data_IF_837989192421
#
_entry.id   IF_837989192421
#
_cell.length_a   1.000
_cell.length_b   1.000
_cell.length_c   1.000
_cell.angle_alpha   90.00
_cell.angle_beta   90.00
_cell.angle_gamma   90.00
#
_symmetry.space_group_name_H-M   'P 1'
#
loop_
_entity.id
_entity.type
_entity.pdbx_description
1 polymer ?
#
# COMPACT_ATOMS: atom_id res chain seq x y z
N UNK A 1 -1.79 37.85 -0.18
CA UNK A 1 -0.58 37.88 -0.62
C UNK A 1 -0.55 37.01 -1.92
N UNK A 2 0.07 37.08 -3.49
CA UNK A 2 -0.06 35.91 -4.23
C UNK A 2 0.96 34.99 -3.65
N UNK A 3 0.18 33.38 -3.23
CA UNK A 3 1.72 32.97 -3.05
C UNK A 3 2.27 32.27 -4.19
N UNK A 4 3.64 32.30 -4.01
CA UNK A 4 4.47 32.26 -5.32
C UNK A 4 4.54 30.67 -5.58
N UNK A 5 4.27 30.25 -6.70
CA UNK A 5 4.12 28.62 -7.77
C UNK A 5 5.44 28.25 -6.78
N UNK A 6 5.33 26.93 -6.74
CA UNK A 6 6.53 26.16 -5.91
C UNK A 6 7.47 26.16 -7.03
N UNK A 7 8.79 26.18 -6.99
CA UNK A 7 9.53 25.98 -7.66
C UNK A 7 10.05 24.83 -8.14
N UNK A 8 10.20 24.42 -9.20
CA UNK A 8 10.34 23.18 -9.85
C UNK A 8 11.33 22.51 -9.10
N UNK A 9 12.48 23.32 -8.38
CA UNK A 9 13.72 22.60 -7.68
C UNK A 9 13.25 21.96 -6.28
N UNK A 10 12.19 23.23 -5.69
CA UNK A 10 11.51 22.67 -4.36
C UNK A 10 10.86 21.74 -4.29
N UNK A 11 10.26 21.51 -5.56
CA UNK A 11 9.51 20.15 -5.92
C UNK A 11 10.46 18.76 -6.23
N UNK A 12 11.28 19.10 -6.92
CA UNK A 12 12.45 18.01 -7.38
C UNK A 12 12.84 17.20 -6.21
N UNK A 13 13.38 18.75 -5.21
CA UNK A 13 13.75 17.84 -4.02
C UNK A 13 12.89 17.12 -2.87
N UNK A 14 11.78 17.69 -3.06
CA UNK A 14 10.74 17.00 -1.95
C UNK A 14 10.69 15.47 -2.62
N UNK A 15 10.29 15.18 -4.30
CA UNK A 15 10.35 13.65 -4.58
C UNK A 15 11.86 13.33 -4.41
N UNK A 16 13.04 13.80 -4.65
CA UNK A 16 14.54 13.40 -4.12
C UNK A 16 14.56 12.86 -2.60
N UNK A 17 14.32 13.31 -1.91
CA UNK A 17 14.94 13.28 -0.63
C UNK A 17 13.58 12.68 0.22
N UNK A 18 12.25 12.60 -0.04
CA UNK A 18 11.22 11.94 0.36
C UNK A 18 10.61 11.10 -0.49
N UNK A 19 9.82 10.96 -1.57
CA UNK A 19 9.46 10.40 -2.20
C UNK A 19 9.94 9.38 -2.95
N UNK A 20 11.84 8.81 -3.06
CA UNK A 20 12.34 7.55 -3.68
C UNK A 20 12.54 6.93 -2.63
N UNK A 21 13.26 7.79 -1.40
CA UNK A 21 13.21 6.40 -0.44
C UNK A 21 12.55 6.03 0.11
N UNK A 22 10.91 6.20 -0.18
CA UNK A 22 9.68 5.57 0.45
C UNK A 22 9.11 4.44 -0.68
N UNK A 23 9.71 5.03 -1.74
CA UNK A 23 9.76 3.89 -3.59
C UNK A 23 10.68 2.67 -2.88
N UNK A 24 11.37 3.01 -3.02
CA UNK A 24 12.72 1.88 -2.63
C UNK A 24 12.49 1.50 -1.50
N UNK A 25 11.86 1.61 -0.21
CA UNK A 25 11.43 0.87 0.78
C UNK A 25 10.50 0.15 0.37
N UNK A 26 9.04 0.33 -0.16
CA UNK A 26 8.19 -0.43 -0.52
C UNK A 26 8.85 -1.27 -1.69
N UNK A 27 9.53 -1.36 -2.65
CA UNK A 27 10.37 -2.10 -3.08
C UNK A 27 10.99 -3.30 -2.99
N UNK A 28 12.32 -2.85 -1.15
CA UNK A 28 12.25 -3.78 -0.81
C UNK A 28 12.01 -4.65 0.30
N UNK A 29 10.52 -3.82 0.60
CA UNK A 29 9.41 -5.29 1.26
C UNK A 29 8.63 -6.14 -0.12
N UNK A 30 8.68 -5.77 -1.36
CA UNK A 30 8.16 -6.57 -1.98
C UNK A 30 9.22 -7.56 -2.92
N UNK A 31 10.69 -7.06 -2.72
CA UNK A 31 11.44 -8.27 -2.78
C UNK A 31 11.57 -8.89 -1.94
N UNK A 32 11.56 -8.89 -0.13
CA UNK A 32 11.78 -10.02 0.02
C UNK A 32 10.34 -10.96 0.01
N UNK A 33 9.19 -10.76 0.20
CA UNK A 33 8.07 -11.55 -0.13
C UNK A 33 8.15 -12.25 -1.41
N UNK A 34 9.31 -12.06 -2.14
CA UNK A 34 9.45 -12.60 -3.35
C UNK A 34 10.55 -13.26 -3.43
N UNK A 35 11.66 -13.01 -2.82
CA UNK A 35 12.42 -14.04 -2.42
C UNK A 35 12.23 -15.28 -1.23
N UNK A 36 11.12 -14.98 -0.40
CA UNK A 36 10.69 -15.79 0.57
C UNK A 36 9.99 -16.94 -0.55
N UNK A 37 9.23 -16.66 -1.06
CA UNK A 37 8.25 -16.85 -2.23
C UNK A 37 9.16 -18.25 -3.01
N UNK A 38 10.14 -17.97 -3.51
CA UNK A 38 10.88 -18.48 -4.63
C UNK A 38 11.70 -19.54 -3.56
N UNK A 39 12.29 -19.37 -2.61
CA UNK A 39 13.13 -20.16 -1.39
C UNK A 39 12.07 -21.29 -1.08
N UNK A 40 10.46 -21.06 -0.83
CA UNK A 40 9.79 -22.07 -0.67
C UNK A 40 9.39 -22.56 -1.36
N UNK A 41 9.65 -22.25 -3.15
CA UNK A 41 9.27 -23.34 -4.05
C UNK A 41 10.38 -24.29 -4.15
N UNK A 42 11.33 -24.43 -4.07
CA UNK A 42 12.55 -24.96 -4.09
C UNK A 42 11.75 -26.76 -3.28
N UNK A 43 10.92 -26.16 -2.59
CA UNK A 43 10.63 -27.17 -1.15
C UNK A 43 9.60 -28.28 -1.90
N UNK A 44 9.05 -27.89 -2.53
CA UNK A 44 7.80 -28.68 -3.40
C UNK A 44 6.25 -27.87 -3.30
N UNK A 45 5.86 -28.35 -3.82
CA UNK A 45 4.11 -27.76 -4.28
C UNK A 45 3.41 -27.68 -3.04
N UNK A 46 3.72 -28.90 -1.91
CA UNK A 46 2.74 -28.81 -0.32
C UNK A 46 2.98 -27.45 -0.24
N UNK A 47 4.54 -27.43 -0.10
CA UNK A 47 5.00 -26.59 0.94
C UNK A 47 4.47 -24.79 0.26
N UNK A 48 4.73 -25.08 -1.12
CA UNK A 48 4.44 -23.56 -1.81
C UNK A 48 2.70 -23.08 -1.40
N UNK A 49 1.94 -24.38 -1.27
CA UNK A 49 0.31 -24.16 -1.34
C UNK A 49 -0.05 -24.05 -0.25
N UNK A 50 0.78 -24.14 1.11
CA UNK A 50 0.63 -24.24 2.52
C UNK A 50 0.89 -22.80 2.94
N UNK A 51 2.05 -21.92 2.65
CA UNK A 51 2.76 -21.14 2.60
C UNK A 51 1.46 -20.06 1.74
N UNK A 52 1.28 -20.41 0.63
CA UNK A 52 0.09 -19.61 -0.13
C UNK A 52 -1.39 -19.31 0.80
N UNK A 53 -1.68 -20.27 1.20
CA UNK A 53 -2.70 -20.14 2.47
C UNK A 53 -2.40 -19.32 3.23
N UNK A 54 -1.17 -19.09 3.97
CA UNK A 54 -0.91 -18.80 4.95
C UNK A 54 -0.38 -16.87 4.73
N UNK A 55 -0.40 -16.93 3.47
CA UNK A 55 -0.46 -15.69 2.78
C UNK A 55 -1.28 -14.98 2.86
N UNK A 56 -2.51 -15.92 1.86
CA UNK A 56 -3.49 -15.18 2.35
C UNK A 56 -4.63 -14.43 3.67
N UNK A 57 -3.86 -15.45 4.77
CA UNK A 57 -4.34 -14.91 5.82
C UNK A 57 -3.86 -13.71 6.02
N UNK A 58 -2.42 -13.48 6.22
CA UNK A 58 -1.46 -11.91 6.13
C UNK A 58 -2.32 -11.20 5.32
N UNK A 59 -2.63 -11.36 3.98
CA UNK A 59 -3.36 -9.86 3.21
C UNK A 59 -4.43 -9.93 4.25
N UNK A 60 -5.37 -10.39 4.74
CA UNK A 60 -6.50 -10.14 5.51
C UNK A 60 -6.10 -9.23 6.60
N UNK A 61 -5.49 -10.24 7.58
CA UNK A 61 -4.57 -8.96 8.66
C UNK A 61 -4.41 -7.90 8.05
N UNK A 62 -3.41 -7.61 6.93
CA UNK A 62 -2.91 -6.75 6.38
C UNK A 62 -3.94 -5.09 5.97
N UNK A 63 -5.04 -6.00 5.25
CA UNK A 63 -6.38 -5.15 5.09
C UNK A 63 -6.96 -4.56 6.39
N UNK A 64 -6.73 -5.34 7.58
CA UNK A 64 -7.50 -4.71 8.91
C UNK A 64 -6.94 -4.15 10.00
N UNK A 65 -5.59 -3.91 9.32
CA UNK A 65 -5.06 -2.89 10.00
C UNK A 65 -4.66 -1.64 9.29
N UNK A 66 -4.56 -2.08 7.97
CA UNK A 66 -3.58 -0.86 7.22
C UNK A 66 -4.85 0.93 7.26
N UNK A 67 -6.48 0.63 7.41
CA UNK A 67 -6.99 1.55 7.68
C UNK A 67 -6.28 2.35 8.48
N UNK A 68 -6.23 1.84 9.84
CA UNK A 68 -5.53 2.52 10.66
C UNK A 68 -4.65 3.09 10.52
N UNK A 69 -2.99 2.24 9.61
CA UNK A 69 -2.15 3.19 9.36
C UNK A 69 -1.97 4.08 8.50
N UNK A 70 -3.14 3.95 7.76
CA UNK A 70 -3.00 5.27 6.25
C UNK A 70 -3.77 6.70 7.03
N UNK A 71 -4.91 6.04 7.94
CA UNK A 71 -5.93 7.31 8.93
C UNK A 71 -4.24 7.52 9.78
N UNK A 72 -3.43 7.05 10.30
CA UNK A 72 -2.19 7.48 10.95
C UNK A 72 -1.46 8.27 10.55
N UNK A 73 -1.41 7.98 9.08
CA UNK A 73 -0.32 9.06 8.53
C UNK A 73 -0.76 10.07 7.90
N UNK A 74 -2.18 10.54 7.70
CA UNK A 74 -2.75 11.43 7.42
C UNK A 74 -2.74 12.57 8.06
N UNK A 75 -2.98 12.05 10.19
CA UNK A 75 -3.15 12.67 10.85
C UNK A 75 -1.75 12.81 10.94
N UNK A 76 -0.31 11.95 11.03
CA UNK A 76 0.95 12.59 11.89
C UNK A 76 1.48 13.84 10.30
N UNK A 77 0.74 13.41 9.07
CA UNK A 77 1.71 14.59 8.29
C UNK A 77 0.71 15.75 8.34
N UNK A 78 -0.55 16.50 8.64
CA UNK A 78 -0.86 17.65 9.06
C UNK A 78 -0.18 17.99 10.06
N UNK A 79 -0.04 16.96 11.76
CA UNK A 79 -0.02 17.74 12.59
C UNK A 79 1.58 17.70 12.75
N UNK A 80 2.15 17.03 11.22
CA UNK A 80 3.71 17.84 11.88
C UNK A 80 4.16 19.34 11.18
N UNK A 81 2.94 19.28 10.15
CA UNK A 81 2.72 20.61 9.57
C UNK A 81 2.65 21.54 10.27
N UNK A 82 1.61 21.29 10.96
CA UNK A 82 0.87 22.12 12.44
C UNK A 82 2.12 22.41 13.57
N UNK A 83 3.39 21.71 13.25
CA UNK A 83 4.20 21.82 15.14
C UNK A 83 3.28 21.07 16.16
N UNK A 84 2.14 20.55 15.76
CA UNK A 84 1.57 19.57 17.10
C UNK A 84 2.44 18.95 17.69
N UNK A 85 2.69 18.30 18.16
CA UNK A 85 3.75 17.38 19.10
C UNK A 85 2.71 16.93 19.86
N UNK A 86 1.39 17.18 20.55
CA UNK A 86 0.63 16.76 21.32
C UNK A 86 -0.53 16.07 20.55
N UNK A 87 -0.45 16.40 19.19
CA UNK A 87 -1.02 16.36 18.21
C UNK A 87 -0.68 14.34 17.69
N UNK A 88 0.60 14.80 17.83
CA UNK A 88 1.69 13.56 17.19
C UNK A 88 0.99 12.40 17.80
N UNK A 89 1.53 12.64 19.13
CA UNK A 89 1.46 11.63 20.51
C UNK A 89 -0.01 11.05 20.73
N UNK A 90 -1.24 11.58 20.62
CA UNK A 90 -2.23 11.65 20.32
C UNK A 90 -2.91 10.15 19.21
N UNK A 91 -2.40 10.58 18.46
CA UNK A 91 -2.46 9.72 17.00
C UNK A 91 -1.44 8.39 17.06
N UNK A 92 -0.26 8.66 17.53
CA UNK A 92 0.57 7.82 17.42
C UNK A 92 -0.26 6.58 18.85
N UNK A 93 -0.78 6.84 19.76
CA UNK A 93 -1.35 5.66 21.13
C UNK A 93 -2.44 5.25 20.40
N UNK A 94 -3.45 6.74 20.19
CA UNK A 94 -4.29 6.05 19.39
C UNK A 94 -4.40 5.03 18.46
N UNK A 95 -3.64 5.46 17.32
CA UNK A 95 -2.82 4.34 16.01
C UNK A 95 -2.67 2.81 16.92
N UNK A 96 -1.53 3.08 17.47
CA UNK A 96 -1.00 2.05 18.42
C UNK A 96 -1.94 1.29 18.73
N UNK A 97 -2.74 1.54 19.50
CA UNK A 97 -3.85 0.24 20.23
C UNK A 97 -4.79 0.02 19.42
N UNK A 98 -5.45 0.58 18.16
CA UNK A 98 -6.13 0.03 17.48
C UNK A 98 -4.98 -1.09 16.81
N UNK A 99 -4.42 -1.33 15.84
CA UNK A 99 -3.26 -2.10 15.42
C UNK A 99 -2.79 -2.83 16.17
N UNK A 100 -2.36 -2.64 17.24
CA UNK A 100 -1.97 -3.83 18.31
C UNK A 100 -3.15 -4.87 18.53
N UNK A 101 -4.36 -4.40 19.19
CA UNK A 101 -5.30 -5.00 18.56
C UNK A 101 -5.85 -5.83 17.43
N UNK A 102 -5.69 -5.55 16.78
CA UNK A 102 -5.61 -6.03 15.46
C UNK A 102 -4.52 -6.87 15.18
N UNK A 103 -3.15 -7.09 15.89
CA UNK A 103 -2.21 -7.73 15.44
C UNK A 103 -2.36 -8.53 16.42
N UNK A 104 -2.77 -8.30 17.91
CA UNK A 104 -2.90 -9.49 19.12
C UNK A 104 -4.08 -10.82 18.91
N UNK A 105 -5.07 -9.99 18.23
CA UNK A 105 -6.17 -10.42 18.10
C UNK A 105 -5.75 -11.76 17.20
N UNK A 106 -5.54 -11.58 15.57
CA UNK A 106 -4.71 -12.37 14.62
C UNK A 106 -3.67 -13.58 15.06
N UNK A 107 -3.08 -12.65 15.95
CA UNK A 107 -1.72 -13.82 16.61
C UNK A 107 -2.12 -15.04 17.40
N UNK A 108 -3.13 -14.20 18.46
CA UNK A 108 -3.83 -15.15 19.53
C UNK A 108 -4.34 -16.25 18.55
N UNK A 109 -5.34 -15.95 17.88
CA UNK A 109 -5.98 -16.70 16.98
C UNK A 109 -5.42 -17.82 15.85
N UNK A 110 -4.02 -17.33 15.50
CA UNK A 110 -3.07 -17.97 14.27
C UNK A 110 -2.57 -18.84 15.06
N UNK A 111 -2.08 -18.65 16.65
CA UNK A 111 -1.64 -19.12 17.82
C UNK A 111 -1.78 -20.64 18.13
N UNK A 112 -3.60 -20.07 18.95
CA UNK A 112 -4.10 -20.86 19.31
C UNK A 112 -5.19 -21.78 18.01
N UNK A 113 -5.39 -21.70 17.57
CA UNK A 113 -6.80 -21.79 16.77
C UNK A 113 -6.12 -22.10 15.21
N UNK A 114 -5.01 -22.31 14.80
CA UNK A 114 -4.12 -22.36 13.29
C UNK A 114 -5.35 -23.30 12.52
N UNK A 115 -5.73 -24.73 12.95
CA UNK A 115 -6.21 -25.02 12.05
C UNK A 115 -8.01 -24.35 11.66
N UNK A 116 -8.34 -23.73 12.60
CA UNK A 116 -9.41 -22.87 12.73
C UNK A 116 -9.03 -21.95 11.17
N UNK A 117 -8.01 -21.02 11.62
CA UNK A 117 -8.11 -19.89 10.09
C UNK A 117 -7.97 -20.66 9.46
N UNK A 118 -6.61 -21.57 8.99
CA UNK A 118 -6.59 -22.21 8.05
C UNK A 118 -7.73 -23.32 6.38
N UNK A 119 -8.59 -23.95 7.98
CA UNK A 119 -9.57 -24.29 7.36
C UNK A 119 -10.85 -23.70 6.69
N UNK A 120 -10.73 -22.44 6.56
CA UNK A 120 -11.52 -21.17 6.23
C UNK A 120 -11.12 -21.61 4.76
N UNK A 121 -9.91 -21.50 4.55
CA UNK A 121 -9.31 -21.70 3.12
C UNK A 121 -9.60 -23.19 2.39
N UNK A 122 -9.37 -24.21 3.09
CA UNK A 122 -8.87 -25.62 2.32
C UNK A 122 -9.03 -26.52 3.75
N UNK A 123 -9.69 -28.04 2.89
CA UNK A 123 -10.08 -29.16 3.54
C UNK A 123 -8.95 -30.14 3.57
N UNK A 124 -7.93 -29.08 2.87
CA UNK A 124 -6.46 -30.42 2.70
C UNK A 124 -6.14 -30.54 3.65
N UNK A 125 -6.15 -31.76 4.26
CA UNK A 125 -5.54 -32.17 5.98
C UNK A 125 -3.86 -31.71 5.82
N UNK A 126 -3.18 -32.61 4.49
CA UNK A 126 -2.20 -32.77 3.87
C UNK A 126 -1.33 -31.03 4.33
N UNK A 127 -1.78 -30.42 3.44
CA UNK A 127 -1.55 -28.82 2.99
C UNK A 127 -1.53 -28.01 4.59
N UNK A 128 -3.13 -28.29 5.71
CA UNK A 128 -3.14 -27.72 6.97
C UNK A 128 -1.84 -28.21 7.90
N UNK A 129 -1.46 -29.33 7.85
CA UNK A 129 -0.48 -29.87 8.71
C UNK A 129 0.74 -29.79 8.25
N UNK A 130 1.29 -28.88 7.22
CA UNK A 130 2.59 -28.40 6.65
C UNK A 130 2.52 -26.73 7.07
N UNK A 131 1.00 -26.13 7.00
CA UNK A 131 0.96 -24.59 7.31
C UNK A 131 0.97 -23.99 8.36
N UNK A 132 0.50 -25.27 9.20
CA UNK A 132 0.34 -25.16 10.91
C UNK A 132 1.88 -24.29 11.47
N UNK A 133 2.87 -25.15 11.11
CA UNK A 133 3.91 -24.47 12.08
C UNK A 133 4.61 -23.37 11.71
N UNK A 134 4.11 -22.70 10.30
CA UNK A 134 4.59 -21.56 9.66
C UNK A 134 3.72 -20.68 10.43
N UNK A 135 1.89 -20.98 10.20
CA UNK A 135 1.17 -19.66 10.58
C UNK A 135 1.43 -19.19 11.88
N UNK A 136 2.24 -20.61 13.03
CA UNK A 136 1.83 -20.35 14.36
C UNK A 136 3.25 -19.44 14.96
N UNK A 137 4.09 -19.41 14.19
CA UNK A 137 5.57 -18.63 14.14
C UNK A 137 5.50 -17.39 13.53
N UNK A 138 4.54 -17.31 12.33
CA UNK A 138 3.70 -15.88 11.70
C UNK A 138 3.13 -15.29 12.61
N UNK A 139 2.23 -15.72 13.73
CA UNK A 139 1.51 -15.17 14.67
C UNK A 139 2.03 -14.26 15.57
N UNK A 140 3.40 -15.24 15.98
CA UNK A 140 3.98 -13.67 16.35
C UNK A 140 4.22 -12.56 16.06
N UNK A 141 4.68 -12.86 14.89
CA UNK A 141 5.48 -11.45 14.03
C UNK A 141 4.14 -10.88 13.99
N UNK A 142 2.81 -10.95 13.87
CA UNK A 142 1.42 -9.59 13.59
C UNK A 142 1.23 -8.70 14.64
N UNK A 143 1.86 -8.60 16.21
CA UNK A 143 1.94 -7.74 16.47
C UNK A 143 3.14 -6.61 16.91
N UNK A 144 4.15 -7.23 16.29
CA UNK A 144 5.71 -6.92 16.08
C UNK A 144 5.32 -5.89 14.69
N UNK A 145 4.85 -6.61 13.84
CA UNK A 145 4.85 -5.65 12.48
C UNK A 145 4.01 -4.65 12.23
N UNK A 146 2.87 -4.42 13.39
CA UNK A 146 1.48 -3.48 13.47
C UNK A 146 2.74 -2.56 13.64
N UNK A 147 3.58 -2.54 15.29
CA UNK A 147 4.50 -1.55 16.15
C UNK A 147 5.25 -1.02 14.86
N UNK A 148 6.23 -1.67 14.16
CA UNK A 148 7.37 -1.04 13.15
C UNK A 148 6.48 -0.85 12.17
N UNK A 149 5.09 -1.14 11.76
CA UNK A 149 4.50 0.12 10.61
C UNK A 149 4.45 1.35 11.32
N UNK A 150 3.82 1.41 12.46
CA UNK A 150 3.47 2.53 13.11
C UNK A 150 4.52 3.61 13.25
N UNK A 151 5.73 3.27 13.89
CA UNK A 151 6.68 3.65 14.07
C UNK A 151 7.49 4.32 12.54
N UNK A 152 7.36 3.54 11.72
CA UNK A 152 7.89 3.74 10.12
C UNK A 152 6.96 4.71 9.40
N UNK A 153 5.64 4.83 9.49
CA UNK A 153 4.56 5.77 9.27
C UNK A 153 4.90 7.36 10.35
N UNK A 154 4.64 7.31 11.42
CA UNK A 154 5.62 8.05 11.75
C UNK A 154 6.92 9.46 11.58
N UNK A 155 7.97 7.90 11.51
CA UNK A 155 9.18 8.50 10.94
C UNK A 155 9.06 9.35 9.20
N UNK A 156 8.16 7.92 8.23
CA UNK A 156 8.25 8.90 7.09
C UNK A 156 7.29 10.60 7.34
N UNK A 157 6.22 10.51 7.87
CA UNK A 157 5.22 11.74 7.96
C UNK A 157 6.10 12.84 8.41
N UNK A 158 7.11 12.95 9.48
CA UNK A 158 8.81 13.37 9.88
C UNK A 158 9.56 13.57 9.28
N UNK A 159 9.24 13.43 8.00
CA UNK A 159 10.44 13.61 6.78
C UNK A 159 12.25 12.79 7.31
N UNK A 160 11.22 11.67 7.90
CA UNK A 160 12.62 10.81 8.65
C UNK A 160 12.56 9.83 7.51
N UNK A 161 12.92 9.76 6.09
CA UNK A 161 12.17 8.16 5.70
C UNK A 161 13.47 7.51 5.24
N UNK A 162 14.71 7.98 5.66
CA UNK A 162 16.06 7.15 5.65
C UNK A 162 15.91 6.22 6.78
N UNK A 163 15.50 6.73 7.95
CA UNK A 163 15.92 5.30 8.67
C UNK A 163 14.26 4.07 8.41
N UNK A 164 13.45 3.82 7.89
CA UNK A 164 12.54 2.71 8.02
C UNK A 164 13.21 2.43 6.28
N UNK A 165 14.03 3.49 5.43
CA UNK A 165 14.77 2.36 4.35
C UNK A 165 15.53 1.33 4.37
N UNK A 166 16.85 1.88 5.51
CA UNK A 166 18.02 1.56 6.07
C UNK A 166 17.24 0.25 6.96
N UNK A 167 16.64 0.68 7.79
CA UNK A 167 15.82 -0.76 8.55
C UNK A 167 15.26 -1.53 7.42
N UNK A 168 14.69 -1.42 6.78
CA UNK A 168 13.92 -2.55 5.56
C UNK A 168 15.23 -3.08 5.24
N UNK A 169 16.27 -2.24 5.05
CA UNK A 169 17.17 -2.98 3.98
C UNK A 169 18.04 -4.16 4.61
N UNK A 170 18.57 -3.72 6.59
CA UNK A 170 18.98 -4.84 6.96
C UNK A 170 17.81 -5.92 6.91
N UNK A 171 16.52 -5.44 7.27
CA UNK A 171 15.57 -6.57 7.36
C UNK A 171 15.57 -7.78 6.71
N UNK A 172 15.45 -7.51 4.88
CA UNK A 172 15.46 -7.96 4.49
C UNK A 172 16.85 -8.57 4.12
N UNK A 173 18.12 -8.36 4.70
CA UNK A 173 19.20 -9.10 4.68
C UNK A 173 19.34 -10.32 5.57
N UNK A 174 18.76 -9.83 6.72
CA UNK A 174 18.85 -10.48 7.83
C UNK A 174 17.37 -12.07 7.39
N UNK A 175 16.74 -11.33 6.88
CA UNK A 175 15.75 -12.45 6.47
C UNK A 175 16.27 -13.78 5.09
N UNK A 176 17.05 -12.96 4.05
CA UNK A 176 17.70 -13.44 3.32
C UNK A 176 18.31 -14.47 3.53
N UNK A 177 18.91 -14.00 4.78
CA UNK A 177 20.47 -14.92 5.50
C UNK A 177 19.96 -16.37 6.23
N UNK A 178 18.90 -16.03 7.25
CA UNK A 178 18.11 -16.74 8.12
C UNK A 178 17.53 -17.10 7.53
N UNK A 179 16.73 -17.49 5.82
CA UNK A 179 16.00 -18.42 5.25
C UNK A 179 17.00 -19.30 4.51
N UNK A 180 18.20 -18.84 4.08
CA UNK A 180 18.96 -19.83 3.41
C UNK A 180 19.31 -20.63 4.34
N UNK A 181 19.50 -20.42 5.79
CA UNK A 181 20.51 -21.15 6.48
C UNK A 181 18.77 -22.25 7.40
N UNK A 182 17.88 -22.24 7.54
CA UNK A 182 16.85 -22.39 8.31
C UNK A 182 15.80 -23.29 7.35
N UNK A 183 15.36 -22.93 5.78
CA UNK A 183 15.19 -23.65 4.93
C UNK A 183 15.89 -24.71 4.61
N UNK A 184 16.73 -24.93 4.61
CA UNK A 184 17.92 -25.85 3.97
C UNK A 184 18.51 -26.75 5.03
N UNK A 185 18.88 -25.92 6.02
CA UNK A 185 19.51 -26.20 7.32
C UNK A 185 20.82 -26.26 7.13
N UNK A 186 21.25 -25.14 7.07
CA UNK A 186 22.58 -25.09 6.75
C UNK A 186 23.23 -24.37 8.13
N UNK A 187 25.08 -25.01 7.88
CA UNK A 187 25.79 -24.92 9.21
C UNK A 187 25.55 -25.87 10.42
N UNK A 188 24.63 -26.78 10.26
CA UNK A 188 24.29 -27.32 11.39
C UNK A 188 22.98 -27.47 11.55
N UNK A 189 22.30 -26.61 11.63
CA UNK A 189 20.98 -26.27 11.66
C UNK A 189 20.29 -27.18 10.93
N UNK A 190 19.00 -27.26 11.49
CA UNK A 190 17.55 -28.36 11.24
C UNK A 190 17.02 -27.93 10.10
N UNK A 191 16.87 -28.79 9.18
CA UNK A 191 16.25 -28.53 8.07
C UNK A 191 14.33 -27.84 8.47
N UNK A 192 14.23 -26.53 8.22
CA UNK A 192 12.85 -26.39 8.59
C UNK A 192 12.12 -26.36 7.56
N UNK A 193 12.61 -26.13 6.38
CA UNK A 193 11.72 -25.67 5.24
C UNK A 193 10.70 -24.65 5.51
N UNK A 194 9.20 -24.65 5.33
CA UNK A 194 8.41 -23.33 5.72
C UNK A 194 8.56 -22.99 6.86
N UNK A 195 8.86 -23.48 7.58
CA UNK A 195 8.66 -23.16 8.76
C UNK A 195 9.95 -22.57 9.27
N UNK A 196 10.93 -22.54 9.02
CA UNK A 196 12.54 -21.79 8.64
C UNK A 196 11.98 -20.49 8.24
N UNK A 197 11.35 -20.43 7.53
CA UNK A 197 10.90 -19.14 6.51
C UNK A 197 9.81 -17.98 7.23
N UNK A 198 8.98 -18.86 8.07
CA UNK A 198 8.13 -18.21 8.93
C UNK A 198 9.50 -17.74 9.86
N UNK A 199 10.18 -18.53 10.88
CA UNK A 199 11.35 -18.01 11.40
C UNK A 199 12.24 -16.85 10.95
N UNK A 200 12.68 -16.89 9.70
CA UNK A 200 13.49 -15.84 9.30
C UNK A 200 12.41 -14.50 9.13
N UNK A 201 11.77 -14.66 8.81
CA UNK A 201 10.60 -13.61 8.77
C UNK A 201 10.22 -12.84 10.07
N UNK A 202 9.93 -14.00 11.16
CA UNK A 202 9.71 -13.30 12.45
C UNK A 202 11.06 -12.41 13.18
N UNK A 203 12.21 -12.96 12.97
CA UNK A 203 13.56 -12.59 13.19
C UNK A 203 14.04 -11.56 12.80
N UNK A 204 13.80 -11.42 11.61
CA UNK A 204 14.26 -10.32 10.58
C UNK A 204 12.91 -8.80 10.77
N UNK A 205 12.00 -9.24 11.15
CA UNK A 205 10.42 -8.26 11.69
C UNK A 205 11.01 -7.92 13.12
N UNK A 206 11.57 -8.30 14.03
CA UNK A 206 11.75 -8.26 15.50
C UNK A 206 13.01 -7.02 15.48
N UNK A 207 14.21 -7.61 14.36
CA UNK A 207 15.58 -6.72 14.06
C UNK A 207 15.11 -4.82 13.22
N UNK A 208 13.85 -5.43 12.17
CA UNK A 208 13.35 -4.16 11.96
C UNK A 208 12.89 -2.99 13.29
N UNK A 209 11.99 -3.72 13.98
CA UNK A 209 11.67 -3.26 15.06
C UNK A 209 12.44 -2.85 15.98
N UNK A 210 13.66 -3.24 16.81
CA UNK A 210 14.70 -2.68 17.33
C UNK A 210 15.17 -1.44 16.62
N UNK A 211 15.54 -1.79 15.28
CA UNK A 211 16.03 -0.22 14.97
C UNK A 211 15.14 0.96 14.64
N UNK A 212 13.69 0.48 14.29
CA UNK A 212 13.18 1.42 14.11
C UNK A 212 12.97 2.28 15.94
N UNK A 213 12.89 1.49 16.52
CA UNK A 213 12.67 1.89 18.07
C UNK A 213 13.67 2.59 18.39
N UNK A 214 15.09 2.22 18.40
CA UNK A 214 16.29 2.69 18.95
C UNK A 214 15.93 4.08 17.96
N UNK A 215 16.04 4.08 17.02
CA UNK A 215 16.38 5.38 15.99
C UNK A 215 15.37 6.40 16.86
N UNK A 216 13.74 6.34 17.17
CA UNK A 216 12.75 6.59 17.17
C UNK A 216 12.86 7.14 19.05
N UNK A 217 14.04 6.27 19.59
CA UNK A 217 13.90 6.87 21.06
C UNK A 217 15.60 7.67 21.44
N UNK A 218 16.34 7.67 20.58
CA UNK A 218 17.78 8.53 20.34
C UNK A 218 17.26 9.68 19.73
N UNK A 219 16.22 10.36 18.69
CA UNK A 219 15.76 11.47 18.79
C UNK A 219 14.51 12.04 19.16
N UNK A 220 15.22 12.76 19.79
CA UNK A 220 14.44 13.63 20.82
C UNK A 220 14.23 14.99 20.09
N UNK A 221 15.27 15.49 18.98
CA UNK A 221 14.80 16.85 18.77
C UNK A 221 13.84 16.82 17.56
N UNK A 222 13.31 15.90 17.13
CA UNK A 222 12.05 15.86 16.11
C UNK A 222 10.75 15.53 16.82
N UNK A 223 10.49 14.02 17.48
CA UNK A 223 9.48 14.05 18.25
C UNK A 223 9.58 13.18 19.44
N UNK A 224 8.94 13.92 20.41
CA UNK A 224 9.67 13.83 21.64
C UNK A 224 8.44 12.90 21.83
N UNK A 225 8.32 11.30 22.72
CA UNK A 225 6.94 10.85 22.55
C UNK A 225 6.75 10.83 24.35
N UNK A 226 5.50 11.22 24.43
CA UNK A 226 5.33 11.52 25.64
C UNK A 226 4.00 10.76 26.14
N UNK A 227 3.99 9.70 27.13
CA UNK A 227 3.37 8.10 27.29
C UNK A 227 1.82 8.92 27.81
N UNK A 228 1.88 9.70 28.67
CA UNK A 228 0.91 10.58 29.35
C UNK A 228 -0.42 10.89 28.14
N UNK A 229 0.48 12.18 27.58
CA UNK A 229 -0.39 12.42 25.74
C UNK A 229 -0.71 11.04 24.94
N UNK A 230 -0.49 10.06 25.06
CA UNK A 230 -0.44 8.97 23.83
C UNK A 230 -1.74 8.77 24.54
N UNK A 231 -2.15 8.77 25.81
CA UNK A 231 -3.21 7.77 26.04
C UNK A 231 -4.51 8.66 26.57
N UNK A 232 -4.36 10.19 26.38
CA UNK A 232 -5.14 11.51 27.26
C UNK A 232 -5.99 11.85 25.86
N UNK A 233 -6.43 11.46 25.04
CA UNK A 233 -7.10 11.87 23.87
C UNK A 233 -7.99 13.18 23.96
N UNK A 234 -8.81 13.06 25.10
CA UNK A 234 -9.90 13.97 25.28
C UNK A 234 -11.04 13.68 24.34
N UNK A 235 -11.99 14.34 24.07
CA UNK A 235 -13.92 14.26 24.07
C UNK A 235 -13.44 14.51 22.56
N UNK A 236 -13.94 13.55 21.79
CA UNK A 236 -14.02 13.66 20.21
C UNK A 236 -13.11 13.56 19.43
N UNK A 237 -11.90 12.98 19.98
CA UNK A 237 -10.22 12.79 18.87
C UNK A 237 -10.77 11.48 18.77
N UNK A 238 -10.82 10.47 19.05
CA UNK A 238 -10.98 9.16 18.94
C UNK A 238 -12.12 9.17 17.87
N UNK A 239 -12.95 9.61 17.85
CA UNK A 239 -14.42 9.78 17.24
C UNK A 239 -14.17 10.04 15.59
N UNK A 240 -13.20 11.36 15.72
CA UNK A 240 -12.68 11.95 14.53
C UNK A 240 -11.55 11.03 13.85
N UNK A 241 -10.97 10.68 14.61
CA UNK A 241 -9.69 9.56 13.94
C UNK A 241 -10.16 8.17 13.05
N UNK A 242 -11.82 7.49 13.89
CA UNK A 242 -11.97 6.55 13.59
C UNK A 242 -13.00 6.89 11.95
N UNK A 243 -13.70 8.20 11.73
CA UNK A 243 -14.36 8.70 10.73
C UNK A 243 -13.37 9.02 9.80
N UNK A 244 -12.18 8.52 9.75
CA UNK A 244 -11.11 8.99 8.49
C UNK A 244 -10.63 7.51 8.53
N UNK A 245 -10.40 6.40 9.18
CA UNK A 245 -10.29 5.39 9.58
C UNK A 245 -10.93 4.28 8.34
N UNK A 246 -12.11 4.30 9.38
CA UNK A 246 -12.90 3.30 8.69
C UNK A 246 -13.88 2.93 7.24
N UNK A 247 -13.62 4.48 6.17
CA UNK A 247 -13.48 4.90 5.37
C UNK A 247 -12.67 3.89 4.32
N UNK A 248 -11.12 3.84 4.90
CA UNK A 248 -10.00 3.44 4.57
C UNK A 248 -10.28 2.02 4.62
N UNK A 249 -10.51 1.27 5.62
CA UNK A 249 -11.21 0.08 6.12
C UNK A 249 -11.70 -0.44 5.17
N UNK A 250 -12.63 0.43 5.36
CA UNK A 250 -14.03 -0.35 4.34
C UNK A 250 -13.30 -0.47 2.78
N UNK A 251 -12.42 0.40 2.20
CA UNK A 251 -11.77 0.77 1.00
C UNK A 251 -11.07 -0.80 0.36
N UNK A 252 -10.36 -1.15 1.41
CA UNK A 252 -9.55 -2.59 1.62
C UNK A 252 -9.94 -3.60 1.72
N UNK A 253 -10.64 -3.94 2.46
CA UNK A 253 -11.77 -4.99 2.60
C UNK A 253 -12.59 -5.09 1.15
N UNK A 254 -13.46 -4.22 0.35
CA UNK A 254 -14.10 -4.29 -0.65
C UNK A 254 -13.29 -4.35 -1.75
N UNK A 255 -12.79 -3.69 -1.92
CA UNK A 255 -11.31 -3.75 -2.93
C UNK A 255 -10.76 -5.47 -2.95
N UNK A 256 -10.62 -6.09 -1.86
CA UNK A 256 -9.62 -7.59 -1.44
C UNK A 256 -10.92 -8.25 -2.32
N UNK A 257 -12.23 -8.24 -1.53
CA UNK A 257 -13.56 -8.37 -2.11
C UNK A 257 -13.89 -8.49 -3.97
N UNK A 258 -13.60 -7.43 -4.33
CA UNK A 258 -13.46 -7.37 -6.12
C UNK A 258 -12.73 -8.35 -6.56
N UNK A 259 -11.92 -7.83 -5.91
CA UNK A 259 -10.23 -8.80 -6.26
C UNK A 259 -10.36 -10.12 -6.59
N UNK A 260 -10.93 -10.65 -5.61
CA UNK A 260 -11.47 -11.82 -5.88
C UNK A 260 -12.48 -12.24 -6.78
N UNK A 261 -13.93 -11.77 -6.97
CA UNK A 261 -14.54 -11.66 -7.56
C UNK A 261 -13.90 -12.10 -9.16
N UNK A 262 -13.36 -11.04 -9.64
CA UNK A 262 -12.49 -10.76 -10.84
C UNK A 262 -11.28 -12.45 -10.85
N UNK A 263 -10.74 -12.68 -9.82
CA UNK A 263 -9.85 -13.56 -9.81
C UNK A 263 -11.02 -14.94 -10.44
N UNK A 264 -11.91 -15.12 -9.67
CA UNK A 264 -12.56 -16.59 -10.45
C UNK A 264 -13.06 -16.10 -11.66
N UNK A 265 -13.14 -15.25 -12.35
CA UNK A 265 -13.66 -15.58 -14.01
C UNK A 265 -12.33 -15.67 -14.78
N UNK A 266 -10.93 -14.95 -14.20
CA UNK A 266 -9.55 -15.19 -14.51
C UNK A 266 -8.93 -16.90 -14.41
N UNK A 267 -9.44 -17.38 -13.34
CA UNK A 267 -9.18 -18.51 -13.06
C UNK A 267 -10.45 -19.49 -14.03
N UNK A 268 -10.99 -19.17 -14.55
CA UNK A 268 -11.95 -19.85 -15.77
C UNK A 268 -11.75 -20.13 -16.93
N UNK A 269 -10.32 -19.14 -17.34
CA UNK A 269 -10.01 -19.01 -18.62
C UNK A 269 -9.26 -20.36 -19.07
N UNK A 270 -8.45 -20.62 -20.06
CA UNK A 270 -7.27 -21.22 -20.49
C UNK A 270 -6.16 -21.30 -19.62
N UNK A 271 -5.50 -22.24 -19.35
CA UNK A 271 -4.16 -22.80 -18.92
C UNK A 271 -3.42 -21.32 -18.61
N UNK A 272 -2.72 -21.23 -20.32
CA UNK A 272 -1.76 -20.82 -20.65
C UNK A 272 -2.23 -18.68 -20.27
N UNK A 273 -3.77 -18.49 -20.41
CA UNK A 273 -3.66 -17.11 -19.45
C UNK A 273 -3.65 -17.00 -17.93
N UNK A 274 -4.23 -17.90 -17.35
CA UNK A 274 -3.91 -18.08 -16.18
C UNK A 274 -2.27 -17.84 -15.57
N UNK A 275 -1.27 -18.57 -16.40
CA UNK A 275 -0.06 -18.51 -16.71
C UNK A 275 0.07 -17.33 -16.45
N UNK A 276 0.07 -16.62 -17.88
CA UNK A 276 0.18 -15.38 -18.74
C UNK A 276 0.19 -14.45 -17.14
N UNK A 277 -1.19 -14.68 -16.36
CA UNK A 277 -2.09 -13.46 -15.46
C UNK A 277 -0.93 -13.71 -14.08
N UNK A 278 -0.23 -14.58 -13.68
CA UNK A 278 0.30 -15.19 -12.58
C UNK A 278 1.64 -14.55 -12.84
N UNK A 279 2.87 -14.17 -13.63
CA UNK A 279 3.62 -13.85 -14.13
C UNK A 279 3.43 -12.33 -14.49
N UNK A 280 2.32 -12.07 -15.07
CA UNK A 280 1.85 -10.41 -15.19
C UNK A 280 1.40 -10.25 -13.80
N UNK A 281 1.09 -10.65 -12.93
CA UNK A 281 1.02 -10.40 -11.02
C UNK A 281 2.00 -9.84 -10.50
N UNK A 282 3.23 -10.42 -10.89
CA UNK A 282 4.69 -10.57 -10.32
C UNK A 282 4.75 -9.07 -10.63
N UNK A 283 5.23 -9.11 -12.15
CA UNK A 283 5.72 -7.78 -13.06
C UNK A 283 4.59 -6.20 -12.03
N UNK A 284 3.55 -6.44 -12.44
CA UNK A 284 2.20 -5.08 -11.82
C UNK A 284 3.09 -5.05 -10.75
N UNK A 285 2.94 -6.01 -9.70
CA UNK A 285 3.38 -6.01 -7.80
C UNK A 285 4.34 -4.70 -8.00
N UNK A 286 5.66 -5.27 -8.77
CA UNK A 286 6.89 -4.31 -9.03
C UNK A 286 6.27 -2.90 -8.90
N UNK A 287 5.54 -2.67 -9.65
CA UNK A 287 5.17 -1.19 -10.45
C UNK A 287 4.43 -0.57 -9.44
N UNK A 288 3.60 -1.42 -8.76
CA UNK A 288 2.60 -1.06 -7.62
C UNK A 288 3.38 -0.59 -6.62
N UNK A 289 4.28 -1.34 -6.07
CA UNK A 289 5.57 -1.06 -4.70
C UNK A 289 6.12 0.18 -5.28
N UNK A 290 6.40 0.66 -6.12
CA UNK A 290 7.11 1.98 -6.61
C UNK A 290 6.14 2.91 -6.49
N UNK A 291 5.18 3.45 -7.30
CA UNK A 291 4.15 4.08 -7.25
C UNK A 291 3.24 4.13 -5.80
N UNK A 292 3.11 2.93 -5.59
CA UNK A 292 2.51 3.64 -4.20
C UNK A 292 3.95 3.89 -2.88
N UNK A 293 4.92 3.83 -3.10
CA UNK A 293 5.57 4.67 -2.22
C UNK A 293 5.96 5.99 -2.70
N UNK A 294 5.93 6.54 -4.27
CA UNK A 294 5.34 7.84 -4.28
C UNK A 294 4.28 8.17 -3.78
N UNK A 295 3.31 7.48 -3.90
CA UNK A 295 1.88 8.15 -3.49
C UNK A 295 1.81 8.32 -1.63
N UNK A 296 2.52 6.95 -1.23
CA UNK A 296 2.68 7.36 0.16
C UNK A 296 2.99 8.51 0.53
N UNK A 297 4.43 9.05 0.07
CA UNK A 297 5.55 10.55 -0.46
C UNK A 297 4.51 11.41 -0.36
N UNK A 298 4.04 11.69 -1.92
CA UNK A 298 2.62 12.70 -1.59
C UNK A 298 1.75 13.05 -0.62
N UNK A 299 1.47 11.69 0.28
CA UNK A 299 0.44 11.89 0.86
C UNK A 299 1.11 12.67 2.58
N UNK A 300 2.61 12.18 2.78
CA UNK A 300 3.35 13.03 3.41
C UNK A 300 3.17 14.57 3.43
N UNK A 301 3.93 14.82 2.29
CA UNK A 301 4.06 16.27 1.52
C UNK A 301 2.93 16.91 1.50
N UNK A 302 1.94 16.69 1.15
CA UNK A 302 0.26 17.39 0.81
C UNK A 302 -0.35 17.74 1.99
N UNK A 303 0.10 16.64 3.05
CA UNK A 303 -0.84 16.21 4.81
C UNK A 303 -0.09 17.93 5.23
N UNK A 304 1.35 17.78 5.30
CA UNK A 304 1.74 18.67 5.76
C UNK A 304 1.77 20.12 5.49
N UNK A 305 1.79 20.59 4.59
CA UNK A 305 1.31 21.78 3.75
C UNK A 305 -0.44 21.93 4.39
N UNK A 306 -0.94 21.27 4.37
CA UNK A 306 -2.28 21.40 4.23
C UNK A 306 -2.66 21.68 6.12
N UNK A 307 -2.02 20.64 6.97
CA UNK A 307 -2.05 20.78 8.69
C UNK A 307 -1.22 22.55 8.72
N UNK A 308 -0.41 22.54 7.62
CA UNK A 308 0.31 23.92 8.50
C UNK A 308 -0.48 25.32 7.47
N UNK A 309 -1.92 25.13 7.20
CA UNK A 309 -2.75 25.97 6.78
C UNK A 309 -2.08 26.46 5.17
N UNK A 310 -0.80 25.85 4.68
CA UNK A 310 -0.52 26.43 3.13
C UNK A 310 -1.34 25.39 2.22
N UNK A 311 -2.68 25.57 1.96
CA UNK A 311 -3.51 25.01 1.17
C UNK A 311 -3.37 24.98 -0.47
N UNK A 312 -2.83 26.38 -0.39
CA UNK A 312 -2.33 26.45 -2.33
C UNK A 312 -1.25 25.54 -2.21
N UNK A 313 -0.12 25.56 -1.64
CA UNK A 313 0.97 25.05 -2.24
C UNK A 313 0.74 23.65 -1.82
N UNK A 314 -0.43 22.65 -0.65
CA UNK A 314 -0.31 21.47 -0.83
C UNK A 314 -1.27 21.10 -2.15
N UNK A 315 -2.09 22.02 -2.41
CA UNK A 315 -2.47 21.74 -3.89
C UNK A 315 -1.93 21.62 -5.18
N UNK A 316 -0.92 22.43 -5.32
CA UNK A 316 0.56 22.55 -6.29
C UNK A 316 0.82 21.73 -6.19
N UNK A 317 1.28 20.67 -5.05
CA UNK A 317 2.18 19.51 -4.95
C UNK A 317 1.29 18.21 -5.34
N UNK A 318 -0.34 18.55 -5.24
CA UNK A 318 -0.72 17.39 -5.55
C UNK A 318 -1.09 17.08 -7.49
N UNK A 319 -0.90 18.48 -7.73
CA UNK A 319 -0.92 18.81 -9.43
C UNK A 319 0.79 18.32 -9.79
N UNK A 320 1.92 18.28 -9.28
CA UNK A 320 3.00 17.83 -9.67
C UNK A 320 3.12 16.61 -9.28
N UNK A 321 2.37 15.67 -8.53
CA UNK A 321 2.30 14.38 -8.31
C UNK A 321 1.59 13.93 -9.43
N UNK A 322 0.36 14.25 -9.40
CA UNK A 322 -0.61 13.70 -10.35
C UNK A 322 0.15 13.59 -11.84
N UNK A 323 1.18 14.67 -12.42
CA UNK A 323 1.78 14.50 -13.49
C UNK A 323 2.85 13.66 -13.54
N UNK A 324 3.72 13.90 -12.27
CA UNK A 324 5.12 13.44 -12.26
C UNK A 324 5.22 11.72 -11.92
N UNK A 325 4.22 11.45 -11.66
CA UNK A 325 3.80 9.32 -11.08
C UNK A 325 3.47 8.49 -12.41
N UNK A 326 2.24 9.28 -12.88
CA UNK A 326 1.69 8.47 -13.99
C UNK A 326 3.35 8.97 -15.48
N UNK A 327 3.64 9.87 -14.97
CA UNK A 327 4.69 9.86 -16.40
C UNK A 327 6.21 8.90 -15.97
N UNK A 328 6.67 8.73 -14.54
CA UNK A 328 6.96 7.85 -14.65
C UNK A 328 6.93 6.41 -14.50
N UNK A 329 5.50 6.24 -13.72
CA UNK A 329 4.50 4.95 -14.06
C UNK A 329 5.06 4.70 -15.68
N UNK A 330 4.72 5.19 -16.20
CA UNK A 330 4.28 5.00 -18.51
C UNK A 330 5.69 4.79 -18.64
N UNK A 331 7.13 5.25 -18.17
CA UNK A 331 8.44 4.83 -18.35
C UNK A 331 8.98 3.73 -17.91
N UNK A 332 8.45 3.06 -16.84
CA UNK A 332 8.55 2.10 -16.47
C UNK A 332 7.74 0.78 -16.73
N UNK A 333 7.08 0.88 -17.47
CA UNK A 333 5.79 0.08 -18.28
C UNK A 333 6.39 -0.05 -19.49
N UNK A 334 6.89 0.88 -20.71
CA UNK A 334 7.26 1.44 -21.23
C UNK A 334 8.54 0.51 -21.32
N UNK A 335 9.28 0.36 -20.98
CA UNK A 335 10.80 -0.47 -20.36
C UNK A 335 10.10 -1.59 -20.38
N UNK A 336 9.24 -1.97 -19.44
CA UNK A 336 8.85 -3.54 -19.38
C UNK A 336 8.28 -3.82 -20.79
N UNK A 337 7.46 -3.29 -21.77
CA UNK A 337 7.32 -3.74 -22.87
C UNK A 337 7.91 -3.86 -24.13
N UNK A 338 9.10 -2.50 -23.56
CA UNK A 338 10.30 -3.35 -24.58
C UNK A 338 10.96 -4.15 -24.55
N UNK A 339 11.16 -4.65 -23.24
CA UNK A 339 12.18 -5.54 -22.60
C UNK A 339 10.83 -6.83 -22.20
N UNK A 340 9.96 -7.01 -23.06
CA UNK A 340 8.90 -7.92 -22.57
C UNK A 340 8.99 -9.32 -22.82
N UNK A 341 10.25 -9.76 -24.53
CA UNK A 341 10.36 -11.13 -23.74
C UNK A 341 11.94 -11.78 -23.06
N UNK A 342 12.63 -10.97 -22.31
CA UNK A 342 13.82 -11.29 -21.74
C UNK A 342 12.82 -11.55 -20.26
N UNK A 343 12.36 -10.36 -19.86
CA UNK A 343 11.77 -10.21 -18.94
C UNK A 343 10.24 -11.41 -18.68
N UNK A 344 9.49 -11.95 -19.94
CA UNK A 344 8.57 -12.95 -19.53
C UNK A 344 9.24 -14.52 -19.27
N UNK A 345 9.74 -14.24 -20.12
CA UNK A 345 11.41 -15.56 -19.92
C UNK A 345 11.63 -16.15 -18.97
N UNK A 346 11.60 -15.53 -17.85
CA UNK A 346 12.03 -15.84 -16.68
C UNK A 346 10.85 -16.61 -16.22
N UNK A 347 9.90 -16.27 -16.32
CA UNK A 347 8.84 -17.18 -15.90
C UNK A 347 8.60 -18.92 -16.43
N UNK A 348 9.41 -18.51 -17.59
CA UNK A 348 9.04 -20.65 -17.83
C UNK A 348 8.15 -20.38 -18.87
N UNK A 349 7.31 -19.32 -19.36
CA UNK A 349 5.79 -19.34 -19.72
C UNK A 349 5.91 -19.82 -21.14
N UNK A 350 4.75 -20.92 -21.86
CA UNK A 350 4.46 -21.75 -23.04
C UNK A 350 4.64 -20.41 -23.95
N UNK A 351 4.42 -21.08 -25.09
CA UNK A 351 4.60 -19.81 -26.29
C UNK A 351 2.90 -18.62 -26.29
N UNK A 352 1.92 -19.53 -26.07
CA UNK A 352 0.77 -19.04 -26.15
C UNK A 352 0.87 -17.92 -24.91
N UNK A 353 1.46 -18.43 -23.98
CA UNK A 353 1.09 -17.48 -22.57
C UNK A 353 2.73 -16.61 -22.68
N UNK A 354 3.19 -16.60 -22.86
CA UNK A 354 4.44 -15.62 -23.68
C UNK A 354 3.46 -14.36 -24.50
N UNK A 355 2.95 -15.33 -25.70
CA UNK A 355 2.11 -13.79 -26.23
C UNK A 355 0.87 -12.82 -25.17
N UNK A 356 0.45 -13.70 -24.50
CA UNK A 356 -0.29 -13.19 -23.53
C UNK A 356 0.27 -12.07 -22.75
N UNK A 357 1.28 -12.56 -22.41
CA UNK A 357 1.89 -11.71 -20.95
C UNK A 357 2.10 -10.27 -22.11
N UNK A 358 3.07 -10.28 -23.67
CA UNK A 358 3.46 -8.94 -23.94
C UNK A 358 2.41 -8.25 -24.49
N UNK A 359 1.00 -8.71 -25.05
CA UNK A 359 -0.32 -8.39 -24.99
C UNK A 359 -0.50 -7.60 -23.59
N UNK A 360 -0.66 -8.08 -22.72
CA UNK A 360 -0.90 -7.30 -21.32
C UNK A 360 -0.19 -6.39 -20.74
N UNK A 361 1.24 -6.26 -20.99
CA UNK A 361 1.98 -5.23 -20.75
C UNK A 361 2.08 -4.20 -21.64
N UNK A 362 0.98 -4.49 -23.09
CA UNK A 362 1.09 -3.30 -23.72
C UNK A 362 -0.40 -2.77 -23.06
N UNK A 363 -1.15 -3.61 -22.62
CA UNK A 363 -2.21 -3.25 -22.37
C UNK A 363 -2.15 -2.22 -20.80
N UNK A 364 -1.47 -2.66 -20.04
CA UNK A 364 -0.96 -1.90 -18.87
C UNK A 364 -0.35 -1.12 -19.18
N UNK A 365 0.28 -0.57 -19.99
CA UNK A 365 1.33 0.70 -20.65
C UNK A 365 0.02 1.88 -19.97
N UNK A 366 -0.83 1.17 -20.85
CA UNK A 366 -2.24 2.97 -20.83
C UNK A 366 -3.02 2.70 -19.56
N UNK A 367 -3.16 1.42 -19.35
CA UNK A 367 -4.34 1.21 -18.05
C UNK A 367 -3.47 1.88 -16.40
N UNK A 368 -2.03 0.88 -16.31
CA UNK A 368 -1.26 1.18 -15.37
C UNK A 368 -1.09 2.73 -15.18
N UNK A 369 -0.69 3.48 -16.41
CA UNK A 369 -0.66 4.91 -16.10
C UNK A 369 -1.63 5.43 -15.07
N UNK A 370 -2.81 5.46 -16.17
CA UNK A 370 -4.22 5.97 -15.72
C UNK A 370 -4.37 5.30 -14.22
N UNK A 371 -4.15 4.41 -13.92
CA UNK A 371 -4.49 3.89 -12.25
C UNK A 371 -3.84 4.68 -11.05
N UNK A 372 -2.30 4.89 -11.67
CA UNK A 372 -1.49 5.61 -11.29
C UNK A 372 -1.73 7.07 -10.76
N UNK A 373 -2.33 7.60 -11.57
CA UNK A 373 -2.81 8.49 -11.67
C UNK A 373 -4.16 8.81 -10.46
N UNK A 374 -5.51 8.00 -10.74
CA UNK A 374 -6.27 7.59 -9.48
C UNK A 374 -5.49 7.89 -8.34
N UNK A 375 -5.08 6.17 -8.28
CA UNK A 375 -4.54 6.12 -6.96
C UNK A 375 -3.44 7.32 -6.10
N UNK A 376 -2.80 8.07 -7.03
CA UNK A 376 -1.79 9.12 -6.25
C UNK A 376 -2.70 11.02 -6.07
N UNK A 377 -4.22 10.78 -6.48
CA UNK A 377 -5.33 11.54 -6.55
C UNK A 377 -5.93 11.07 -5.15
N UNK A 378 -6.45 10.18 -5.36
CA UNK A 378 -6.94 9.21 -3.98
C UNK A 378 -6.20 9.74 -2.78
N UNK A 379 -4.85 9.40 -2.67
CA UNK A 379 -4.11 9.36 -1.51
C UNK A 379 -4.02 10.64 -1.35
N UNK A 380 -3.91 11.70 -2.18
CA UNK A 380 -3.49 12.77 -1.67
C UNK A 380 -4.99 13.31 -1.20
N UNK A 381 -5.91 13.08 -1.66
CA UNK A 381 -7.45 13.40 -0.56
C UNK A 381 -7.34 13.15 0.47
N UNK A 382 -6.78 11.70 1.13
CA UNK A 382 -6.89 11.44 2.25
C UNK A 382 -5.98 11.93 3.15
N UNK A 383 -4.89 12.25 2.67
CA UNK A 383 -3.75 13.41 3.09
C UNK A 383 -4.70 14.56 3.43
N UNK A 384 -5.27 14.97 2.81
CA UNK A 384 -5.99 16.43 2.71
C UNK A 384 -6.95 16.35 3.79
N UNK A 385 -7.10 15.15 4.52
CA UNK A 385 -8.79 14.89 5.20
C UNK A 385 -10.07 14.27 5.13
N UNK A 386 -9.82 14.34 3.29
CA UNK A 386 -11.27 13.43 2.98
C UNK A 386 -10.78 12.11 2.44
N UNK A 387 -11.54 11.16 3.42
CA UNK A 387 -11.18 9.50 2.84
C UNK A 387 -12.62 9.14 2.39
N UNK A 388 -13.58 9.66 2.26
CA UNK A 388 -14.80 9.38 1.89
C UNK A 388 -15.03 9.31 0.06
N UNK A 389 -15.09 10.17 -0.36
CA UNK A 389 -15.34 10.80 -1.61
C UNK A 389 -14.09 9.81 -2.96
N UNK A 390 -13.07 9.74 -2.80
CA UNK A 390 -11.84 8.69 -3.15
C UNK A 390 -12.66 7.09 -2.86
N UNK A 391 -12.81 6.79 -2.04
CA UNK A 391 -13.12 5.74 -1.36
C UNK A 391 -14.72 4.99 -1.70
N UNK A 392 -15.35 6.06 -2.03
CA UNK A 392 -17.05 5.78 -2.27
C UNK A 392 -16.92 5.48 -4.22
N UNK A 393 -16.03 6.20 -4.70
CA UNK A 393 -15.70 6.50 -6.14
C UNK A 393 -15.36 4.81 -6.69
N UNK A 394 -14.34 4.88 -6.00
CA UNK A 394 -13.48 3.65 -6.52
C UNK A 394 -14.24 2.21 -6.02
N UNK A 395 -14.72 2.12 -4.91
CA UNK A 395 -15.80 1.36 -4.63
C UNK A 395 -17.35 0.95 -5.61
N UNK A 396 -17.65 2.23 -5.49
CA UNK A 396 -19.21 2.04 -6.98
C UNK A 396 -18.57 1.69 -7.92
N UNK A 397 -17.32 2.22 -8.96
CA UNK A 397 -16.73 2.28 -10.04
C UNK A 397 -16.46 0.12 -9.97
N UNK A 398 -15.89 -0.38 -9.56
CA UNK A 398 -15.13 -1.05 -9.56
C UNK A 398 -16.13 -2.33 -9.22
N UNK A 399 -17.42 -2.02 -8.30
CA UNK A 399 -18.80 -3.26 -8.34
C UNK A 399 -19.88 -2.50 -9.36
N UNK A 400 -19.80 -1.86 -10.27
CA UNK A 400 -20.84 -1.33 -11.01
C UNK A 400 -20.25 -1.30 -12.76
N UNK A 401 -18.62 -1.22 -12.58
CA UNK A 401 -17.97 -1.26 -13.79
C UNK A 401 -17.18 -2.77 -14.13
N UNK A 402 -16.10 -2.63 -13.34
CA UNK A 402 -14.88 -3.27 -14.15
C UNK A 402 -15.41 -5.16 -13.19
N UNK A 403 -15.79 -5.09 -12.25
CA UNK A 403 -16.46 -6.61 -12.10
C UNK A 403 -17.35 -6.91 -12.77
N UNK A 404 -18.65 -6.24 -13.20
CA UNK A 404 -19.54 -6.81 -14.14
C UNK A 404 -19.46 -6.84 -15.54
N UNK A 405 -18.41 -5.97 -16.16
CA UNK A 405 -17.81 -6.35 -16.99
C UNK A 405 -16.75 -7.35 -17.54
N UNK A 406 -15.89 -7.28 -16.73
CA UNK A 406 -15.15 -8.57 -16.33
C UNK A 406 -15.94 -9.70 -16.19
N UNK A 407 -17.09 -9.85 -15.86
CA UNK A 407 -17.66 -11.07 -15.50
C UNK A 407 -18.67 -11.64 -17.10
N UNK A 408 -19.58 -10.70 -17.53
CA UNK A 408 -19.92 -10.65 -18.63
C UNK A 408 -19.08 -11.05 -19.67
N UNK A 409 -17.63 -10.32 -20.24
CA UNK A 409 -17.00 -10.74 -21.06
C UNK A 409 -16.24 -11.91 -20.81
N UNK A 410 -16.03 -12.54 -19.75
CA UNK A 410 -15.58 -13.64 -19.53
C UNK A 410 -16.22 -14.97 -19.33
N UNK A 411 -17.63 -14.57 -18.95
CA UNK A 411 -18.48 -16.07 -18.14
C UNK A 411 -19.50 -15.98 -19.37
N UNK A 412 -20.33 -14.89 -19.82
CA UNK A 412 -21.18 -14.64 -20.76
C UNK A 412 -21.18 -14.58 -22.24
N UNK A 413 -19.79 -13.76 -22.58
CA UNK A 413 -19.99 -13.58 -23.90
C UNK A 413 -18.59 -14.79 -24.49
N UNK A 414 -18.11 -15.04 -23.49
CA UNK A 414 -16.89 -15.83 -24.16
C UNK A 414 -15.42 -15.50 -24.55
N UNK A 415 -15.62 -14.10 -24.37
CA UNK A 415 -14.76 -13.58 -25.53
C UNK A 415 -13.27 -13.86 -25.08
N UNK A 416 -12.12 -13.44 -26.13
CA UNK A 416 -10.81 -13.77 -25.78
C UNK A 416 -10.17 -12.84 -24.45
N UNK A 417 -9.46 -13.81 -24.06
CA UNK A 417 -9.11 -13.71 -22.44
C UNK A 417 -8.28 -12.09 -22.50
N UNK A 418 -7.68 -11.68 -23.66
CA UNK A 418 -7.03 -10.10 -23.67
C UNK A 418 -7.95 -9.08 -23.89
N UNK A 419 -9.34 -9.06 -24.30
CA UNK A 419 -10.91 -8.75 -23.87
C UNK A 419 -10.86 -8.72 -22.61
N UNK A 420 -10.83 -9.23 -22.16
CA UNK A 420 -11.13 -9.69 -20.63
C UNK A 420 -10.31 -9.22 -20.24
N UNK A 421 -8.81 -9.23 -19.63
CA UNK A 421 -8.36 -8.36 -19.08
C UNK A 421 -8.31 -7.29 -19.60
N UNK A 422 -8.48 -6.68 -20.40
CA UNK A 422 -8.23 -5.31 -20.56
C UNK A 422 -9.96 -4.78 -20.24
N UNK A 423 -10.70 -5.47 -19.71
CA UNK A 423 -12.05 -5.20 -19.08
C UNK A 423 -12.33 -4.84 -17.26
N UNK A 424 -10.73 -5.05 -16.78
CA UNK A 424 -10.69 -5.05 -15.61
C UNK A 424 -9.88 -3.51 -15.23
N UNK A 425 -9.46 -3.42 -16.03
CA UNK A 425 -9.56 -1.45 -15.92
C UNK A 425 -10.20 -0.25 -16.78
N UNK A 426 -11.17 -1.45 -16.60
CA UNK A 426 -12.52 -0.15 -17.57
C UNK A 426 -12.99 0.92 -16.96
N UNK A 427 -12.84 0.78 -15.68
CA UNK A 427 -13.30 1.58 -14.42
C UNK A 427 -12.23 3.26 -13.99
N UNK A 428 -10.84 2.56 -14.64
CA UNK A 428 -10.00 3.70 -13.73
C UNK A 428 -10.08 4.48 -14.74
N UNK A 429 -10.55 4.23 -16.10
CA UNK A 429 -10.79 5.70 -16.83
C UNK A 429 -11.41 6.03 -16.51
N UNK A 430 -12.80 6.07 -16.11
CA UNK A 430 -14.09 6.85 -15.56
C UNK A 430 -13.62 7.53 -14.20
N UNK A 431 -13.07 6.75 -13.36
CA UNK A 431 -12.41 7.71 -12.16
C UNK A 431 -11.86 8.83 -12.28
N UNK A 432 -10.91 8.47 -13.37
CA UNK A 432 -10.32 9.77 -13.77
C UNK A 432 -11.17 10.82 -14.19
N UNK A 433 -11.87 10.95 -14.94
CA UNK A 433 -12.63 12.03 -15.27
C UNK A 433 -12.94 12.57 -13.93
N UNK A 434 -13.58 11.96 -12.78
CA UNK A 434 -14.26 12.43 -11.95
C UNK A 434 -13.40 12.60 -10.77
N UNK A 435 -12.30 12.22 -11.00
CA UNK A 435 -10.96 12.64 -9.52
C UNK A 435 -10.32 14.01 -10.45
N UNK A 436 -10.22 14.22 -11.50
CA UNK A 436 -9.21 14.80 -12.38
C UNK A 436 -10.75 16.33 -11.84
N UNK A 437 -12.05 15.78 -11.87
CA UNK A 437 -12.56 17.59 -11.40
C UNK A 437 -13.60 17.46 -10.11
N UNK A 438 -13.28 17.03 -8.74
CA UNK A 438 -12.63 16.53 -7.66
C UNK A 438 -11.65 17.52 -7.42
N UNK A 439 -10.33 16.89 -7.74
CA UNK A 439 -8.93 17.85 -7.43
C UNK A 439 -8.89 19.24 -7.69
N UNK A 440 -9.53 19.58 -9.46
CA UNK A 440 -9.76 20.77 -9.57
C UNK A 440 -10.68 21.74 -8.72
N UNK A 441 -11.71 20.68 -8.45
CA UNK A 441 -12.60 21.59 -6.93
C UNK A 441 -12.27 21.84 -5.60
N UNK A 442 -11.11 21.99 -5.14
CA UNK A 442 -10.27 21.83 -3.81
C UNK A 442 -11.03 21.59 -2.96
N UNK A 443 -12.59 21.12 -3.05
CA UNK A 443 -13.20 19.95 -2.06
C UNK A 443 -12.82 19.14 -1.34
N UNK A 444 -11.98 18.39 -1.29
CA UNK A 444 -10.63 17.73 -0.84
C UNK A 444 -10.20 18.27 0.12
N UNK A 445 -9.51 19.03 0.77
CA UNK A 445 -9.07 19.81 1.55
C UNK A 445 -9.88 20.12 2.42
N UNK A 446 -9.67 19.18 3.79
CA UNK A 446 -10.53 19.01 5.02
C UNK A 446 -9.78 18.87 6.05
N UNK A 447 -8.68 19.89 6.59
CA UNK A 447 -7.78 19.87 7.26
C UNK A 447 -8.35 18.99 8.89
N UNK A 448 -7.70 18.70 9.52
CA UNK A 448 -7.88 18.36 10.93
C UNK A 448 -7.66 19.43 11.64
N UNK A 449 -5.99 19.95 11.55
CA UNK A 449 -5.31 20.37 12.85
C UNK A 449 -6.62 21.92 12.71
N UNK A 450 -6.10 22.74 13.60
CA UNK A 450 -6.39 24.07 13.70
C UNK A 450 -6.00 24.94 12.81
N UNK A 451 -4.68 25.29 12.62
CA UNK A 451 -3.92 26.08 11.59
C UNK A 451 -4.66 25.76 10.15
N UNK A 452 -4.87 24.52 9.80
CA UNK A 452 -5.83 24.14 8.73
C UNK A 452 -6.70 25.05 8.36
N UNK A 453 -7.52 24.86 9.71
CA UNK A 453 -9.42 24.60 9.42
C UNK A 453 -9.32 26.47 9.33
N UNK A 454 -7.88 27.50 10.25
CA UNK A 454 -8.68 28.91 10.05
C UNK A 454 -8.18 29.51 8.63
N UNK A 455 -7.59 28.95 7.89
CA UNK A 455 -6.87 29.38 6.13
C UNK A 455 -7.98 28.80 5.33
N UNK A 456 -8.60 28.09 5.43
CA UNK A 456 -9.80 26.95 4.79
C UNK A 456 -10.56 27.95 3.74
N UNK A 457 -11.41 29.14 4.40
CA UNK A 457 -12.26 30.02 3.63
C UNK A 457 -11.45 30.95 2.64
N UNK A 458 -10.31 31.02 2.83
CA UNK A 458 -9.31 32.20 2.11
C UNK A 458 -8.97 31.07 0.63
N UNK A 459 -8.87 29.71 1.05
CA UNK A 459 -8.35 28.60 -0.03
C UNK A 459 -9.31 28.81 -1.07
N UNK A 460 -10.51 28.08 -0.43
CA UNK A 460 -11.83 28.37 -1.25
C UNK A 460 -12.17 29.91 -1.70
N UNK A 461 -12.11 30.69 -1.52
CA UNK A 461 -11.84 32.11 -1.92
C UNK A 461 -11.01 32.21 -3.50
N UNK A 462 -9.89 31.96 -2.97
CA UNK A 462 -9.09 31.35 -4.14
C UNK A 462 -9.13 30.68 -5.30
N UNK A 463 -9.80 29.54 -4.50
CA UNK A 463 -10.19 28.38 -5.99
C UNK A 463 -11.24 28.92 -6.71
N UNK A 464 -12.26 30.08 -5.89
CA UNK A 464 -13.41 29.98 -7.05
C UNK A 464 -13.23 31.07 -7.82
N UNK A 465 -11.96 32.66 -7.75
CA UNK A 465 -11.26 33.48 -8.22
C UNK A 465 -10.84 32.72 -9.69
N UNK A 466 -10.03 31.58 -9.48
CA UNK A 466 -9.50 30.93 -10.43
C UNK A 466 -10.61 30.52 -11.60
N UNK A 467 -11.38 29.34 -10.82
CA UNK A 467 -12.62 29.18 -11.89
C UNK A 467 -13.09 30.38 -12.52
N UNK A 468 -13.41 31.47 -12.08
CA UNK A 468 -13.90 32.65 -12.83
C UNK A 468 -13.18 33.05 -13.85
N UNK A 469 -11.36 33.26 -13.59
CA UNK A 469 -10.57 33.35 -14.62
C UNK A 469 -10.29 32.65 -15.56
N UNK A 470 -10.48 31.39 -15.47
CA UNK A 470 -10.51 29.93 -16.16
C UNK A 470 -11.68 30.14 -17.41
N UNK A 471 -12.90 30.58 -16.92
CA UNK A 471 -14.11 30.84 -17.91
C UNK A 471 -14.41 31.94 -18.78
N UNK A 472 -13.24 32.78 -18.18
CA UNK A 472 -13.27 34.11 -19.10
C UNK A 472 -11.79 34.14 -19.86
N UNK A 473 -11.34 33.00 -20.40
CA UNK A 473 -10.28 33.14 -20.92
C UNK A 473 -9.96 32.33 -22.09
#
# INVERSE_FOLDING_TARGET
MREKRISWNVFAQAVYTIALPIAFQNLLSTTASMVDTIMIGSMGELSVAAVGICSQISSLFFSCYFGFAGGALLFFSQYWGAKSEKGINKTFGLSMSFMLLVGLLFGAVAVTKPEFLLGIYTDKKNIIEVAIPYIRIVGFAYPLQVLAVIISFLMRATERVKIPLVSSAVALVVNFVLNWILIYGRFGMPQMGAAGAAVGTLVSGIVNLIILTVFLLKDKETVTLHVQEMFHWGEGFAGTYLSKCFPILCNELFYGIGQMLINIVIGRQSESAIAAMAAFRVLEGFVYAFFGGLADASSVVVGKEIGAGRHMKGYQYVKGFTILCPAITFGICLVGVIFNRPLLSLFGLGAEAMEYGKYMLLIYLAAGTVRTCNYIMNTCYRAGGEAIFGTVLEIICLYTISVPATWVAGMVLHLPFLAVFAFLYTDELIRLVFELCYTASGKWVKPVTQEGRATLEEFHEQMAQRRKKKKTA
#
